data_IF_459204737188
#
_entry.id   IF_459204737188
#
_cell.length_a   1.000
_cell.length_b   1.000
_cell.length_c   1.000
_cell.angle_alpha   90.00
_cell.angle_beta   90.00
_cell.angle_gamma   90.00
#
_symmetry.space_group_name_H-M   'P 1'
#
loop_
_entity.id
_entity.type
_entity.pdbx_description
1 polymer ?
#
# COMPACT_ATOMS: atom_id res chain seq x y z
N UNK A 1 23.98 43.94 0.85
CA UNK A 1 22.85 43.22 1.25
C UNK A 1 23.31 41.99 2.29
N UNK A 2 22.63 41.40 3.07
CA UNK A 2 22.58 40.19 3.78
C UNK A 2 22.19 39.07 3.28
N UNK A 3 22.38 38.02 3.61
CA UNK A 3 21.83 37.11 3.42
C UNK A 3 20.02 37.05 3.61
N UNK A 4 19.93 37.50 5.08
CA UNK A 4 17.93 37.80 5.20
C UNK A 4 17.79 38.52 4.00
N UNK A 5 18.19 39.64 4.05
CA UNK A 5 17.72 40.99 2.71
C UNK A 5 17.20 39.93 1.44
N UNK A 6 18.44 39.12 0.96
CA UNK A 6 18.66 38.71 -0.59
C UNK A 6 17.09 37.32 -0.06
N UNK A 7 17.07 36.71 0.76
CA UNK A 7 16.39 35.73 1.40
C UNK A 7 14.82 36.30 1.14
N UNK A 8 14.75 37.41 2.24
CA UNK A 8 13.12 38.33 2.05
C UNK A 8 12.72 38.72 0.61
N UNK A 9 14.02 39.58 -0.62
CA UNK A 9 13.49 39.69 -1.77
C UNK A 9 13.40 38.14 -3.06
N UNK A 10 13.90 37.47 -2.42
CA UNK A 10 13.21 35.71 -3.11
C UNK A 10 11.23 35.85 -2.46
N UNK A 11 11.77 35.77 -1.25
CA UNK A 11 9.80 35.51 -0.84
C UNK A 11 9.33 36.47 -1.40
N UNK A 12 9.64 38.28 -1.30
CA UNK A 12 8.58 39.11 -2.11
C UNK A 12 8.41 38.29 -3.51
N UNK A 13 9.28 38.20 -4.66
CA UNK A 13 9.06 37.81 -5.82
C UNK A 13 8.33 36.41 -6.10
N UNK A 14 8.78 35.49 -5.68
CA UNK A 14 7.76 34.36 -5.03
C UNK A 14 6.12 34.60 -4.54
N UNK A 15 5.51 35.25 -4.10
CA UNK A 15 4.62 35.69 -3.41
C UNK A 15 3.80 37.16 -4.15
N UNK A 16 4.38 37.39 -4.93
CA UNK A 16 4.11 38.46 -5.74
C UNK A 16 3.79 40.32 -5.02
N UNK A 17 4.64 40.00 -3.69
CA UNK A 17 4.78 41.06 -2.59
C UNK A 17 4.99 42.64 -2.82
N UNK A 18 4.73 43.41 -3.39
CA UNK A 18 5.39 44.49 -3.90
C UNK A 18 5.98 45.12 -5.18
N UNK A 19 6.27 43.09 -5.60
CA UNK A 19 6.37 43.10 -7.12
C UNK A 19 5.78 42.25 -7.70
N UNK A 20 5.81 41.99 -9.11
CA UNK A 20 4.96 41.31 -9.97
C UNK A 20 5.81 40.06 -9.35
N UNK A 21 4.99 38.62 -9.11
CA UNK A 21 4.99 37.44 -8.94
C UNK A 21 5.97 36.91 -10.21
N UNK A 22 7.27 36.25 -9.42
CA UNK A 22 8.67 35.92 -10.43
C UNK A 22 9.02 34.82 -10.03
N UNK A 23 8.90 33.42 -9.90
CA UNK A 23 9.56 32.30 -9.80
C UNK A 23 11.05 32.57 -10.06
N UNK A 24 11.36 32.92 -11.32
CA UNK A 24 12.94 32.96 -11.75
C UNK A 24 13.50 33.74 -10.90
N UNK A 25 13.29 34.96 -10.62
CA UNK A 25 14.00 36.06 -9.98
C UNK A 25 14.00 35.41 -8.35
N UNK A 26 12.59 34.97 -8.04
CA UNK A 26 12.82 34.32 -6.82
C UNK A 26 14.15 33.56 -6.60
N UNK A 27 14.23 32.39 -7.39
CA UNK A 27 14.87 31.71 -7.17
C UNK A 27 16.42 32.17 -7.20
N UNK A 28 16.79 33.39 -8.56
CA UNK A 28 18.09 33.96 -8.23
C UNK A 28 18.17 34.60 -6.66
N UNK A 29 17.43 34.84 -6.40
CA UNK A 29 17.45 35.76 -5.06
C UNK A 29 17.99 34.80 -3.78
N UNK A 30 17.07 33.74 -3.96
CA UNK A 30 17.24 32.91 -2.75
C UNK A 30 18.87 31.61 -3.31
N UNK A 31 19.32 31.96 -4.42
CA UNK A 31 20.93 31.28 -5.13
C UNK A 31 21.44 31.99 -4.07
N UNK A 32 21.18 33.04 -4.22
CA UNK A 32 22.55 34.62 -3.36
C UNK A 32 22.20 34.00 -1.76
N UNK A 33 21.13 34.12 -1.20
CA UNK A 33 21.26 34.21 -0.20
C UNK A 33 21.91 32.31 0.40
N UNK A 34 21.38 31.18 -0.24
CA UNK A 34 21.71 29.85 0.16
C UNK A 34 23.27 29.76 -0.12
N UNK A 35 23.66 30.32 -0.76
CA UNK A 35 25.14 30.36 -1.41
C UNK A 35 25.98 31.17 -0.17
N UNK A 36 25.55 32.20 0.51
CA UNK A 36 25.62 32.78 1.81
C UNK A 36 25.69 31.83 3.21
N UNK A 37 25.24 30.44 3.08
CA UNK A 37 24.70 30.00 3.77
C UNK A 37 23.82 29.88 4.26
N UNK A 38 22.52 30.39 3.96
CA UNK A 38 21.42 31.06 4.52
C UNK A 38 20.42 29.19 4.58
N UNK A 39 19.74 28.72 5.71
CA UNK A 39 19.71 27.32 5.17
C UNK A 39 17.97 27.84 4.99
N UNK A 40 17.26 28.94 5.77
CA UNK A 40 16.02 29.22 5.10
C UNK A 40 16.07 28.92 3.55
N UNK A 41 17.24 29.62 2.37
CA UNK A 41 17.01 29.86 1.73
C UNK A 41 17.31 28.77 0.95
N UNK A 42 18.75 27.22 1.51
CA UNK A 42 19.22 26.58 0.72
C UNK A 42 17.53 25.52 0.55
N UNK A 43 16.58 25.85 1.74
CA UNK A 43 15.79 25.05 1.57
C UNK A 43 14.48 25.22 0.70
N UNK A 44 14.50 26.62 0.67
CA UNK A 44 13.50 27.27 -0.23
C UNK A 44 14.11 26.58 -1.96
N UNK A 45 15.18 27.07 -2.32
CA UNK A 45 15.98 26.63 -3.77
C UNK A 45 15.72 25.26 -3.62
N UNK A 46 16.14 24.11 -2.89
CA UNK A 46 16.09 22.85 -2.72
C UNK A 46 14.45 22.42 -3.57
N UNK A 47 13.58 23.27 -2.69
CA UNK A 47 11.91 22.82 -2.86
C UNK A 47 11.61 23.29 -4.52
N UNK A 48 12.41 24.42 -4.88
CA UNK A 48 12.37 25.02 -6.45
C UNK A 48 12.72 24.07 -7.72
N UNK A 49 14.05 23.36 -6.99
CA UNK A 49 14.46 22.34 -7.67
C UNK A 49 13.71 21.41 -7.75
N UNK A 50 13.05 20.27 -6.65
CA UNK A 50 12.87 19.55 -6.24
C UNK A 50 10.95 19.42 -7.38
N UNK A 51 10.47 20.85 -7.59
CA UNK A 51 8.77 20.81 -8.00
C UNK A 51 9.25 21.58 -9.42
N UNK A 52 10.32 22.04 -9.98
CA UNK A 52 10.44 22.64 -11.29
C UNK A 52 9.90 24.02 -11.14
N UNK A 53 9.68 24.32 -10.19
CA UNK A 53 9.57 25.92 -10.21
C UNK A 53 10.34 27.16 -10.18
N UNK A 54 10.28 28.30 -11.29
CA UNK A 54 11.47 29.20 -11.70
C UNK A 54 12.54 28.89 -12.30
N UNK A 55 12.80 27.25 -12.00
CA UNK A 55 14.28 26.44 -12.57
C UNK A 55 13.62 25.45 -12.99
N UNK A 56 14.44 24.66 -14.00
CA UNK A 56 14.03 23.21 -14.44
C UNK A 56 14.22 22.48 -13.00
N UNK A 57 13.08 21.74 -13.18
CA UNK A 57 13.06 20.12 -12.33
C UNK A 57 14.79 19.42 -12.40
N UNK A 58 15.04 19.55 -10.84
CA UNK A 58 16.77 19.26 -11.11
C UNK A 58 16.25 17.90 -9.33
N UNK A 59 16.09 16.41 -9.29
CA UNK A 59 16.38 16.10 -7.86
C UNK A 59 17.42 16.19 -7.20
N UNK A 60 18.35 16.18 -8.48
CA UNK A 60 20.08 15.96 -7.53
C UNK A 60 20.33 17.29 -6.81
N UNK A 61 20.00 18.51 -7.66
CA UNK A 61 20.26 19.81 -6.89
C UNK A 61 19.26 19.88 -5.59
N UNK A 62 18.30 19.74 -6.24
CA UNK A 62 17.17 19.14 -4.93
C UNK A 62 17.68 19.13 -4.08
N UNK A 63 18.45 17.35 -3.57
CA UNK A 63 18.67 16.50 -2.26
C UNK A 63 20.54 17.37 -2.16
N UNK A 64 20.85 17.87 -3.50
CA UNK A 64 22.14 18.56 -2.75
C UNK A 64 21.82 19.92 -1.83
N UNK A 65 20.65 20.57 -2.04
CA UNK A 65 20.71 21.99 -1.22
C UNK A 65 19.69 21.56 -0.36
N UNK A 66 19.04 20.68 -0.28
CA UNK A 66 18.34 19.89 1.09
C UNK A 66 19.76 19.71 2.18
N UNK A 67 20.63 18.78 1.53
CA UNK A 67 21.65 18.53 2.36
C UNK A 67 22.45 19.95 3.31
N UNK A 68 22.94 20.68 2.49
CA UNK A 68 23.48 21.77 2.72
C UNK A 68 22.10 22.19 4.10
N UNK A 69 21.40 22.47 3.87
CA UNK A 69 20.22 22.84 4.68
C UNK A 69 20.10 22.20 6.27
N UNK A 70 20.14 20.76 5.92
CA UNK A 70 19.84 19.43 6.67
C UNK A 70 20.73 19.11 7.74
N UNK A 71 21.59 19.71 7.48
CA UNK A 71 23.38 19.52 8.06
C UNK A 71 23.28 21.09 9.31
N UNK A 72 22.67 22.27 9.18
CA UNK A 72 22.73 22.70 10.04
C UNK A 72 21.86 22.44 10.98
N UNK A 73 22.14 22.97 12.38
CA UNK A 73 21.87 22.78 13.70
C UNK A 73 20.01 23.47 14.02
N UNK A 74 19.61 23.89 13.11
CA UNK A 74 18.40 24.96 13.17
C UNK A 74 17.41 24.67 11.92
N UNK A 75 17.91 23.41 11.38
CA UNK A 75 17.08 22.89 9.92
C UNK A 75 15.80 22.62 10.79
N UNK A 76 14.41 23.22 9.77
CA UNK A 76 13.66 22.69 10.26
C UNK A 76 13.14 20.63 9.79
N UNK A 77 12.21 20.04 10.66
CA UNK A 77 12.23 19.01 10.61
C UNK A 77 11.72 18.77 9.14
N UNK A 78 10.84 19.79 8.29
CA UNK A 78 10.27 19.10 6.74
C UNK A 78 11.38 18.79 6.03
N UNK A 79 12.77 19.90 6.40
CA UNK A 79 13.78 19.72 5.10
C UNK A 79 14.80 18.02 5.24
N UNK A 80 14.04 17.94 6.69
CA UNK A 80 15.14 16.45 6.78
C UNK A 80 14.23 15.24 6.72
N UNK A 81 12.91 15.74 6.97
CA UNK A 81 12.37 14.55 6.49
C UNK A 81 12.10 14.42 4.60
N UNK A 82 11.64 15.49 3.95
CA UNK A 82 11.77 15.42 2.64
C UNK A 82 13.53 14.86 2.08
N UNK A 83 14.42 15.12 2.48
CA UNK A 83 15.91 14.21 1.91
C UNK A 83 15.63 13.03 2.52
N UNK A 84 14.93 12.65 3.48
CA UNK A 84 14.64 11.36 3.67
C UNK A 84 13.62 10.29 2.77
N UNK A 85 12.46 11.56 2.35
CA UNK A 85 12.30 10.87 1.20
C UNK A 85 12.63 10.51 0.07
N UNK A 86 13.81 11.49 -0.55
CA UNK A 86 14.79 11.39 -1.64
C UNK A 86 15.85 10.15 -1.85
N UNK A 87 15.80 10.26 -0.55
CA UNK A 87 17.12 8.82 -0.30
C UNK A 87 16.06 7.42 -0.49
N UNK A 88 14.72 7.25 0.51
CA UNK A 88 13.82 6.60 0.35
C UNK A 88 13.73 5.96 -1.19
N UNK A 89 13.56 6.74 -1.70
CA UNK A 89 12.99 6.91 -3.49
C UNK A 89 13.93 6.50 -4.55
N UNK A 90 15.29 6.76 -3.90
CA UNK A 90 16.23 7.13 -5.10
C UNK A 90 16.15 8.32 -6.25
N UNK A 91 15.49 9.29 -5.89
CA UNK A 91 15.49 10.40 -6.76
C UNK A 91 16.33 11.30 -6.64
N UNK A 92 17.02 11.53 -7.60
CA UNK A 92 18.80 12.75 -7.52
C UNK A 92 19.64 12.14 -6.43
N UNK A 93 19.69 11.15 -5.59
CA UNK A 93 20.73 10.58 -5.53
C UNK A 93 20.42 8.79 -5.07
N UNK A 94 21.33 8.08 -4.93
CA UNK A 94 21.30 6.26 -5.18
C UNK A 94 20.31 6.37 -3.91
N UNK A 95 19.10 5.27 -4.11
CA UNK A 95 18.38 4.98 -3.32
C UNK A 95 19.04 4.21 -2.01
N UNK A 96 18.83 4.81 -0.79
CA UNK A 96 19.42 4.21 0.61
C UNK A 96 18.60 4.09 1.57
N UNK A 97 18.01 3.26 2.12
CA UNK A 97 16.80 2.76 3.50
C UNK A 97 17.66 4.00 4.94
N UNK A 98 19.23 3.32 4.46
CA UNK A 98 20.04 3.49 6.24
C UNK A 98 19.98 4.75 5.92
N UNK A 99 20.44 5.95 4.79
CA UNK A 99 20.21 7.40 5.04
C UNK A 99 19.02 7.81 5.06
N UNK A 100 17.81 7.19 4.49
CA UNK A 100 16.66 7.59 4.85
C UNK A 100 16.16 7.38 6.17
N UNK A 101 16.41 6.29 6.61
CA UNK A 101 15.77 6.16 8.16
C UNK A 101 16.82 7.07 9.15
N UNK A 102 18.19 7.00 8.64
CA UNK A 102 18.65 8.61 9.51
C UNK A 102 17.84 9.68 9.52
N UNK A 103 17.75 10.05 8.45
CA UNK A 103 17.30 11.70 8.34
C UNK A 103 15.69 11.41 8.92
N UNK A 104 14.89 10.56 8.50
CA UNK A 104 13.88 10.33 8.82
C UNK A 104 13.63 10.54 10.58
N UNK A 105 14.84 9.91 11.54
CA UNK A 105 14.67 9.89 13.03
C UNK A 105 15.01 11.27 13.18
N UNK A 106 15.76 12.06 12.50
CA UNK A 106 16.33 13.27 13.41
C UNK A 106 15.09 14.33 13.01
N UNK A 107 14.23 14.16 11.62
CA UNK A 107 13.07 14.68 11.54
C UNK A 107 12.21 14.36 13.01
N UNK A 108 11.59 13.26 12.98
CA UNK A 108 11.14 12.70 14.38
C UNK A 108 11.43 13.22 15.74
N UNK A 109 12.81 12.86 15.73
CA UNK A 109 13.30 13.19 17.16
C UNK A 109 12.56 14.94 17.06
N UNK A 110 12.37 15.90 16.18
CA UNK A 110 12.02 17.26 16.31
C UNK A 110 10.54 17.26 16.68
N UNK A 111 9.85 16.08 17.00
CA UNK A 111 8.44 15.71 16.66
C UNK A 111 7.63 16.20 15.04
N UNK A 112 8.14 15.80 13.95
CA UNK A 112 7.42 15.97 13.20
C UNK A 112 6.37 14.25 12.51
N UNK A 113 5.28 14.35 12.68
CA UNK A 113 4.44 13.76 12.36
C UNK A 113 4.60 12.57 11.30
N UNK A 114 4.83 13.36 10.14
CA UNK A 114 4.92 12.57 9.26
C UNK A 114 6.57 11.93 9.31
N UNK A 115 7.55 12.51 9.72
CA UNK A 115 8.78 11.58 9.60
C UNK A 115 8.21 10.65 10.98
N UNK A 116 7.63 10.57 12.35
CA UNK A 116 7.49 10.01 13.56
C UNK A 116 6.13 8.51 12.36
N UNK A 117 5.89 8.50 11.96
CA UNK A 117 5.10 7.66 10.43
C UNK A 117 6.01 6.76 9.78
N UNK A 118 6.68 7.56 8.97
CA UNK A 118 7.77 6.67 8.05
C UNK A 118 8.99 6.01 8.57
N UNK A 119 9.07 6.66 9.98
CA UNK A 119 10.31 5.59 10.64
C UNK A 119 9.59 4.58 11.22
N UNK A 120 8.54 4.71 11.72
CA UNK A 120 7.58 3.36 12.74
C UNK A 120 7.35 2.61 11.26
N UNK A 121 7.46 3.11 10.00
CA UNK A 121 6.93 1.76 8.52
C UNK A 121 8.32 1.34 8.51
N UNK A 122 9.49 2.26 8.19
CA UNK A 122 11.19 1.37 8.57
C UNK A 122 11.00 0.80 9.21
N UNK A 123 10.53 0.43 10.60
CA UNK A 123 10.93 -0.20 11.58
C UNK A 123 9.71 -1.48 11.30
N UNK A 124 9.09 -1.07 10.99
CA UNK A 124 7.55 -2.37 10.62
C UNK A 124 8.09 -3.38 9.21
N UNK A 125 8.92 -2.90 8.46
CA UNK A 125 9.05 -3.23 7.07
C UNK A 125 11.15 -3.81 7.14
N UNK A 126 11.61 -3.60 7.99
CA UNK A 126 13.05 -3.72 8.76
C UNK A 126 13.67 -2.87 7.31
N UNK A 127 13.28 -1.57 6.71
CA UNK A 127 14.20 -0.44 5.83
C UNK A 127 15.13 -0.10 6.89
N UNK A 128 16.22 -0.30 6.26
CA UNK A 128 17.28 0.79 6.67
C UNK A 128 17.54 0.95 8.24
N UNK A 129 16.98 -0.05 8.97
CA UNK A 129 17.01 -0.44 10.14
C UNK A 129 17.77 -1.87 10.31
N UNK A 130 18.49 -2.25 11.79
CA UNK A 130 19.42 -3.25 11.63
C UNK A 130 18.68 -4.70 11.42
N UNK A 131 17.08 -4.47 12.04
CA UNK A 131 16.25 -5.27 11.65
C UNK A 131 14.75 -4.93 11.77
N UNK A 132 13.75 -5.61 11.01
CA UNK A 132 12.50 -5.73 11.67
C UNK A 132 12.02 -5.44 13.47
N UNK A 133 11.23 -4.70 13.60
CA UNK A 133 11.14 -4.25 14.93
C UNK A 133 9.77 -3.34 15.38
N UNK A 134 8.62 -4.41 15.68
CA UNK A 134 7.58 -3.78 15.64
C UNK A 134 7.26 -3.06 16.94
N UNK A 135 7.79 -3.55 18.17
CA UNK A 135 8.04 -2.69 19.51
C UNK A 135 8.65 -1.08 19.14
N UNK A 136 9.26 -1.23 18.20
CA UNK A 136 10.10 -0.11 17.80
C UNK A 136 8.99 0.94 16.55
N UNK A 137 8.04 0.40 16.01
CA UNK A 137 7.16 0.56 15.40
C UNK A 137 6.04 1.10 15.74
N UNK A 138 5.71 0.07 16.49
CA UNK A 138 4.14 0.41 17.50
C UNK A 138 4.71 2.06 18.44
N UNK A 139 6.32 2.14 19.23
CA UNK A 139 6.25 3.40 19.89
C UNK A 139 6.35 4.49 18.70
N UNK A 140 6.90 4.51 17.25
CA UNK A 140 7.13 5.56 16.65
C UNK A 140 5.53 5.61 15.94
N UNK A 141 4.89 4.80 15.80
CA UNK A 141 3.52 4.85 14.87
C UNK A 141 2.15 5.74 16.15
N UNK A 142 2.30 5.27 17.41
CA UNK A 142 1.97 5.85 18.36
C UNK A 142 2.23 7.54 18.69
N UNK A 143 3.57 8.10 18.51
CA UNK A 143 3.62 9.61 18.65
C UNK A 143 2.89 9.76 17.68
N UNK A 144 3.25 9.49 16.41
CA UNK A 144 2.35 10.20 15.08
C UNK A 144 1.08 10.05 14.96
N UNK A 145 0.39 8.76 15.82
CA UNK A 145 -1.29 8.53 16.13
C UNK A 145 -1.92 9.99 16.76
N UNK A 146 -0.73 10.13 18.19
CA UNK A 146 -1.02 10.81 19.21
C UNK A 146 -1.49 12.52 18.04
N UNK A 147 -0.70 12.71 17.44
CA UNK A 147 -1.06 14.00 16.59
C UNK A 147 -1.97 14.04 15.61
N UNK A 148 -2.67 12.90 15.73
CA UNK A 148 -3.50 13.26 14.37
C UNK A 148 -3.20 12.39 13.43
N UNK A 149 -2.20 11.93 12.86
CA UNK A 149 -1.79 11.03 11.63
C UNK A 149 -2.23 10.12 11.37
N UNK A 150 -3.51 9.93 10.42
CA UNK A 150 -4.23 8.97 10.51
C UNK A 150 -3.61 7.78 9.51
N UNK A 151 -2.95 7.95 9.09
CA UNK A 151 -1.88 6.68 8.72
C UNK A 151 -1.25 5.89 9.62
N UNK A 152 -0.67 6.49 10.94
CA UNK A 152 -0.24 6.36 11.67
C UNK A 152 -1.34 5.57 12.90
N UNK A 153 -1.89 6.37 13.32
CA UNK A 153 -3.45 5.03 14.06
C UNK A 153 -4.30 4.24 13.18
N UNK A 154 -4.05 4.21 11.51
CA UNK A 154 -4.65 3.02 11.26
C UNK A 154 -3.85 1.92 11.54
N UNK A 155 -2.48 1.96 11.53
CA UNK A 155 -1.32 1.16 11.67
C UNK A 155 -0.99 0.73 13.01
N UNK A 156 -1.01 1.06 13.64
CA UNK A 156 -1.02 1.14 15.41
C UNK A 156 -1.81 0.27 15.63
N UNK A 157 -3.40 0.38 15.40
CA UNK A 157 -4.23 -0.08 15.33
C UNK A 157 -4.15 -1.53 15.15
N UNK A 158 -3.92 -1.91 13.22
CA UNK A 158 -3.59 -3.16 12.85
C UNK A 158 -2.62 -4.03 13.90
N UNK A 159 -1.10 -3.48 14.34
CA UNK A 159 -0.29 -3.62 15.41
C UNK A 159 -1.40 -4.00 16.73
N UNK A 160 -1.93 -3.57 17.27
CA UNK A 160 -2.75 -4.03 18.79
C UNK A 160 -4.20 -5.17 18.05
N UNK A 161 -4.11 -5.06 16.74
CA UNK A 161 -5.05 -6.52 16.16
C UNK A 161 -4.48 -7.77 16.01
N UNK A 162 -3.09 -7.56 15.71
CA UNK A 162 -2.30 -8.48 15.39
C UNK A 162 -1.24 -8.76 16.23
N UNK A 163 -1.50 -8.24 17.37
CA UNK A 163 -0.31 -8.65 18.96
C UNK A 163 1.09 -8.47 18.25
N UNK A 164 1.26 -7.77 17.29
CA UNK A 164 2.10 -7.67 16.81
C UNK A 164 3.72 -6.17 17.59
N UNK A 165 4.49 -6.44 18.52
CA UNK A 165 5.16 -5.41 19.08
C UNK A 165 4.31 -4.84 20.71
N UNK A 166 3.24 -5.11 20.11
CA UNK A 166 2.32 -4.66 21.63
C UNK A 166 1.22 -5.91 21.63
N UNK A 167 0.81 -6.43 23.30
CA UNK A 167 -0.24 -7.05 23.53
C UNK A 167 -1.56 -7.03 22.55
N UNK A 168 -2.15 -8.05 21.99
CA UNK A 168 -3.05 -8.06 21.10
C UNK A 168 -4.25 -7.66 22.12
N UNK A 169 -5.08 -6.29 21.58
CA UNK A 169 -6.26 -5.73 21.92
C UNK A 169 -7.18 -5.04 20.72
N UNK A 170 -8.12 -6.09 20.51
CA UNK A 170 -9.12 -5.96 19.48
C UNK A 170 -10.12 -4.30 20.03
N UNK A 171 -9.96 -4.05 21.35
CA UNK A 171 -10.78 -3.02 21.86
C UNK A 171 -9.84 -1.42 21.56
N UNK A 172 -8.95 -1.87 21.75
CA UNK A 172 -7.51 -0.60 21.40
C UNK A 172 -7.50 -0.35 19.88
N UNK A 173 -7.58 -1.58 19.08
CA UNK A 173 -7.17 -1.70 17.57
C UNK A 173 -8.10 -0.93 17.09
N UNK A 174 -9.78 -1.18 17.55
CA UNK A 174 -10.80 -0.70 17.27
C UNK A 174 -11.21 0.93 17.68
N UNK A 175 -10.14 1.17 18.62
CA UNK A 175 -10.24 2.96 19.03
C UNK A 175 -9.55 3.59 17.91
N UNK A 176 -8.38 3.14 17.58
CA UNK A 176 -7.60 3.48 17.08
C UNK A 176 -7.66 3.78 15.27
N UNK A 177 -8.16 2.61 14.65
CA UNK A 177 -8.73 2.49 13.48
C UNK A 177 -9.94 3.41 13.72
N UNK A 178 -10.47 3.49 14.26
CA UNK A 178 -11.80 4.48 13.85
C UNK A 178 -11.24 5.51 14.03
N UNK A 179 -10.69 6.05 14.79
CA UNK A 179 -9.82 7.67 14.66
C UNK A 179 -9.68 7.92 13.21
N UNK A 180 -9.00 7.29 12.90
CA UNK A 180 -8.45 7.13 11.46
C UNK A 180 -9.43 6.93 10.37
N UNK A 181 -10.77 6.27 10.48
CA UNK A 181 -11.78 6.07 9.64
C UNK A 181 -12.48 7.73 10.07
N UNK A 182 -12.54 7.77 11.00
CA UNK A 182 -13.59 9.17 11.14
C UNK A 182 -12.37 10.40 10.48
N UNK A 183 -11.28 10.63 9.87
CA UNK A 183 -10.57 11.55 9.36
C UNK A 183 -10.89 11.00 7.78
N UNK A 184 -11.28 10.26 7.47
CA UNK A 184 -11.71 9.10 5.89
C UNK A 184 -10.31 8.87 5.49
N UNK A 185 -9.80 8.51 6.34
CA UNK A 185 -8.75 7.30 5.36
C UNK A 185 -9.49 5.96 5.27
N UNK A 186 -9.84 5.94 3.87
CA UNK A 186 -10.34 4.73 3.22
C UNK A 186 -10.01 3.36 3.85
N UNK A 187 -8.69 3.09 4.01
CA UNK A 187 -8.07 1.95 4.41
C UNK A 187 -8.54 1.66 5.93
N UNK A 188 -8.62 2.79 6.61
CA UNK A 188 -9.34 2.55 8.11
C UNK A 188 -10.73 2.31 8.27
N UNK A 189 -11.13 3.47 7.43
CA UNK A 189 -12.72 2.69 6.73
C UNK A 189 -13.23 1.10 7.06
N UNK A 190 -12.47 0.65 5.76
CA UNK A 190 -12.54 -0.74 5.48
C UNK A 190 -11.64 -1.51 6.30
N UNK A 191 -10.80 -1.94 7.37
CA UNK A 191 -10.32 -2.12 8.17
C UNK A 191 -11.71 -2.48 9.63
N UNK A 192 -12.19 -1.00 9.65
CA UNK A 192 -13.34 -0.97 10.82
C UNK A 192 -14.41 -1.36 10.27
N UNK A 193 -14.98 -1.22 9.18
CA UNK A 193 -15.88 -2.31 8.64
C UNK A 193 -15.95 -4.06 8.67
N UNK A 194 -14.54 -4.58 8.50
CA UNK A 194 -14.62 -5.57 8.91
C UNK A 194 -14.31 -5.87 10.25
N UNK A 195 -13.93 -5.43 11.26
CA UNK A 195 -13.83 -4.89 12.68
C UNK A 195 -15.43 -5.53 13.31
N UNK A 196 -16.30 -4.35 12.71
CA UNK A 196 -17.75 -4.64 12.75
C UNK A 196 -18.27 -6.01 12.41
N UNK A 197 -18.09 -6.51 11.09
CA UNK A 197 -18.54 -7.57 10.88
C UNK A 197 -17.70 -8.80 11.63
N UNK A 198 -17.10 -8.33 12.05
CA UNK A 198 -16.20 -9.95 12.61
C UNK A 198 -16.69 -9.55 14.41
N UNK A 199 -17.25 -8.67 14.75
CA UNK A 199 -17.71 -8.32 16.37
C UNK A 199 -15.82 -8.11 17.22
N UNK A 200 -14.96 -7.79 15.89
CA UNK A 200 -13.96 -7.81 17.19
C UNK A 200 -13.80 -6.23 17.69
N UNK A 201 -13.53 -6.52 18.97
CA UNK A 201 -13.37 -5.34 19.84
C UNK A 201 -14.23 -4.52 20.20
N UNK A 202 -15.40 -5.00 19.63
CA UNK A 202 -16.69 -3.97 19.90
C UNK A 202 -17.93 -5.06 19.30
N UNK A 203 -19.33 -5.20 19.87
CA UNK A 203 -19.98 -5.97 19.39
C UNK A 203 -20.17 -5.88 17.49
N UNK A 204 -20.43 -6.82 17.16
CA UNK A 204 -20.87 -7.28 15.62
C UNK A 204 -22.02 -6.33 15.05
N UNK A 205 -21.92 -5.73 14.19
CA UNK A 205 -23.10 -4.88 13.48
C UNK A 205 -22.74 -4.49 12.07
N UNK A 206 -24.08 -5.57 11.45
CA UNK A 206 -23.73 -5.44 10.10
C UNK A 206 -24.12 -4.21 9.07
N UNK A 207 -25.26 -3.55 9.91
CA UNK A 207 -24.83 -2.10 9.67
C UNK A 207 -24.25 -1.29 9.57
N UNK A 208 -23.21 -1.16 10.49
CA UNK A 208 -22.33 -0.22 10.81
C UNK A 208 -21.07 -0.41 9.83
N UNK A 209 -20.80 -2.42 9.73
CA UNK A 209 -19.90 -2.79 8.45
C UNK A 209 -20.13 -2.32 7.35
N UNK A 210 -21.31 -2.58 6.88
CA UNK A 210 -21.80 -2.10 5.61
C UNK A 210 -21.59 -0.65 5.20
N UNK A 211 -22.02 0.78 6.17
CA UNK A 211 -21.61 1.80 5.96
C UNK A 211 -20.13 2.01 5.60
N UNK A 212 -19.64 1.05 6.68
CA UNK A 212 -18.10 1.82 6.46
C UNK A 212 -17.26 0.93 5.56
N UNK A 213 -17.49 0.37 5.22
CA UNK A 213 -17.02 -0.73 3.36
C UNK A 213 -17.30 -0.12 2.80
N UNK A 214 -18.70 0.99 2.60
CA UNK A 214 -19.57 1.03 1.63
C UNK A 214 -18.42 3.09 1.12
N UNK A 215 -18.12 3.18 2.57
CA UNK A 215 -17.33 4.89 2.18
C UNK A 215 -15.98 4.13 1.85
N UNK A 216 -15.19 3.26 2.61
CA UNK A 216 -14.61 2.80 1.78
C UNK A 216 -14.18 2.24 0.51
N UNK A 217 -14.83 1.91 -0.06
CA UNK A 217 -15.26 1.37 -1.77
C UNK A 217 -15.32 2.49 -2.29
N UNK A 218 -15.79 4.21 -2.08
CA UNK A 218 -16.14 5.42 -2.32
C UNK A 218 -14.68 5.90 -2.37
N UNK A 219 -13.90 5.43 -1.72
CA UNK A 219 -12.09 6.13 -1.80
C UNK A 219 -11.16 4.88 -2.47
N UNK A 220 -11.84 4.83 -3.44
CA UNK A 220 -11.07 3.26 -4.50
C UNK A 220 -10.33 2.20 -4.00
N UNK A 221 -11.02 1.86 -2.20
CA UNK A 221 -10.41 0.53 -1.91
C UNK A 221 -10.78 -0.37 -2.37
N UNK A 222 -9.76 -1.11 -3.78
CA UNK A 222 -10.87 -2.35 -4.38
C UNK A 222 -11.27 -3.49 -3.99
N UNK A 223 -11.34 -3.79 -2.38
CA UNK A 223 -11.48 -4.64 -1.65
C UNK A 223 -12.73 -4.26 -0.51
N UNK A 224 -13.12 -2.97 -0.53
CA UNK A 224 -14.49 -2.19 -0.10
C UNK A 224 -15.26 -3.00 -1.11
N UNK A 225 -15.92 -2.88 -1.90
CA UNK A 225 -16.89 -2.95 -3.00
C UNK A 225 -17.08 -4.93 -2.19
N UNK A 226 -16.05 -5.61 -2.10
CA UNK A 226 -16.08 -7.05 -2.06
C UNK A 226 -16.35 -7.56 -0.71
N UNK A 227 -16.03 -6.60 0.34
CA UNK A 227 -16.11 -6.71 1.59
C UNK A 227 -17.61 -6.42 1.77
N UNK A 228 -18.10 -5.35 1.47
CA UNK A 228 -19.23 -4.97 1.40
C UNK A 228 -20.84 -6.14 0.93
N UNK A 229 -20.44 -6.46 -0.44
CA UNK A 229 -20.80 -7.47 -1.07
C UNK A 229 -21.43 -8.62 0.11
N UNK A 230 -19.97 -8.73 0.66
CA UNK A 230 -20.13 -10.35 1.82
C UNK A 230 -20.94 -10.17 2.86
N UNK A 231 -21.00 -8.77 3.62
CA UNK A 231 -21.71 -8.26 4.32
C UNK A 231 -22.97 -8.16 4.12
N UNK A 232 -23.30 -7.47 2.84
CA UNK A 232 -24.86 -7.40 2.55
C UNK A 232 -25.61 -8.80 2.40
N UNK A 233 -25.03 -9.85 2.08
CA UNK A 233 -25.39 -11.14 1.91
C UNK A 233 -26.23 -11.59 3.15
N UNK A 234 -25.53 -10.88 4.50
CA UNK A 234 -26.09 -11.07 5.75
C UNK A 234 -26.97 -10.31 6.30
N UNK A 235 -27.31 -9.12 5.41
CA UNK A 235 -28.64 -8.36 5.90
C UNK A 235 -29.62 -8.21 5.19
N UNK A 236 -30.99 -7.78 5.98
CA UNK A 236 -32.68 -7.49 5.16
C UNK A 236 -32.02 -5.90 4.53
N UNK A 237 -33.32 -5.99 3.47
CA UNK A 237 -33.19 -5.08 2.25
C UNK A 237 -32.90 -3.39 3.11
N UNK A 238 -33.72 -3.80 4.75
CA UNK A 238 -34.16 -2.25 5.32
C UNK A 238 -32.43 -1.68 5.74
N UNK A 239 -32.30 -2.78 6.31
CA UNK A 239 -30.42 -2.51 7.29
C UNK A 239 -29.62 -2.33 6.35
N UNK A 240 -29.64 -2.53 4.77
CA UNK A 240 -28.86 -1.94 3.93
C UNK A 240 -29.33 -0.39 3.46
N UNK A 241 -30.84 -0.29 3.28
CA UNK A 241 -30.82 1.42 3.02
C UNK A 241 -30.61 1.75 4.16
N UNK A 242 -30.57 1.85 5.77
CA UNK A 242 -30.70 2.22 6.71
C UNK A 242 -28.72 2.67 6.40
N UNK A 243 -27.92 1.71 6.43
CA UNK A 243 -26.34 2.07 6.14
C UNK A 243 -25.98 2.48 4.95
N UNK A 244 -26.84 2.39 3.88
CA UNK A 244 -26.57 3.32 2.61
C UNK A 244 -27.09 4.92 3.03
N UNK A 245 -27.89 5.41 4.08
CA UNK A 245 -28.76 6.42 4.54
C UNK A 245 -27.27 7.31 5.43
N UNK A 246 -27.08 6.06 6.14
CA UNK A 246 -25.98 6.41 6.96
C UNK A 246 -24.43 6.95 6.65
N UNK A 247 -24.13 6.25 5.25
CA UNK A 247 -22.95 6.27 4.43
C UNK A 247 -23.38 7.50 3.87
N UNK A 248 -24.03 7.99 3.78
CA UNK A 248 -24.79 9.52 2.13
C UNK A 248 -24.68 10.77 3.46
N UNK A 249 -25.30 10.70 4.78
CA UNK A 249 -25.04 11.52 5.88
C UNK A 249 -23.94 11.73 6.61
N UNK A 250 -22.92 10.99 6.28
CA UNK A 250 -21.43 10.58 7.14
C UNK A 250 -20.35 12.33 6.43
N UNK A 251 -19.90 12.49 7.36
CA UNK A 251 -18.97 13.61 7.08
C UNK A 251 -17.29 13.16 8.10
N UNK A 252 -16.31 13.83 7.61
CA UNK A 252 -15.39 13.45 8.20
C UNK A 252 -15.58 13.95 9.54
N UNK A 253 -15.13 13.09 10.52
CA UNK A 253 -15.25 14.25 12.02
C UNK A 253 -13.30 14.74 11.94
N UNK A 254 -12.69 15.53 11.77
CA UNK A 254 -11.27 16.15 12.02
C UNK A 254 -11.22 16.86 10.58
N UNK A 255 -10.58 17.90 10.41
CA UNK A 255 -9.91 18.72 9.59
C UNK A 255 -8.24 17.60 9.27
N UNK A 256 -8.34 16.89 8.47
CA UNK A 256 -7.03 16.63 8.41
C UNK A 256 -6.23 17.89 8.30
N UNK A 257 -5.21 17.82 9.36
CA UNK A 257 -4.06 18.73 9.55
C UNK A 257 -3.55 18.44 8.17
N UNK A 258 -3.89 18.78 7.10
CA UNK A 258 -3.02 19.29 5.71
C UNK A 258 -2.55 20.25 6.57
N UNK A 259 -0.77 19.83 7.56
CA UNK A 259 -0.09 21.23 7.53
C UNK A 259 0.11 21.86 6.54
N UNK A 260 -0.18 23.09 6.68
CA UNK A 260 0.07 24.10 5.40
C UNK A 260 0.96 24.51 4.89
N UNK A 261 1.78 23.01 5.66
CA UNK A 261 3.70 23.72 5.28
C UNK A 261 3.87 21.58 4.19
N UNK A 262 2.83 20.81 3.84
CA UNK A 262 3.27 19.79 3.22
C UNK A 262 4.10 19.97 1.75
N UNK A 263 5.82 19.80 1.83
CA UNK A 263 6.17 20.07 0.70
C UNK A 263 5.95 19.09 -0.46
N UNK A 264 5.69 19.73 -0.98
CA UNK A 264 5.55 19.35 -3.00
C UNK A 264 5.92 17.70 -3.13
N UNK A 265 6.79 17.52 -2.20
CA UNK A 265 7.07 16.03 -2.13
C UNK A 265 6.35 15.48 -1.63
N UNK A 266 5.70 15.11 -0.65
CA UNK A 266 4.67 13.96 0.19
C UNK A 266 3.52 13.28 -1.15
N UNK A 267 3.68 13.77 -2.04
CA UNK A 267 2.51 13.61 -2.95
C UNK A 267 2.88 11.87 -3.39
N UNK A 268 4.12 11.06 -3.32
CA UNK A 268 4.18 10.06 -3.60
C UNK A 268 4.30 8.70 -2.57
N UNK A 269 4.20 8.64 -1.39
CA UNK A 269 4.70 7.75 -0.38
C UNK A 269 2.94 6.93 -0.85
N UNK A 270 2.07 7.79 -1.16
CA UNK A 270 0.44 7.20 -0.97
C UNK A 270 0.11 6.55 -2.51
N UNK A 271 1.45 6.34 -3.42
CA UNK A 271 0.48 5.78 -4.62
C UNK A 271 0.61 3.97 -4.20
N UNK A 272 -0.29 3.71 -4.41
CA UNK A 272 -0.48 2.24 -3.52
C UNK A 272 -0.39 1.01 -4.65
N UNK A 273 0.18 0.12 -4.22
CA UNK A 273 0.45 -0.77 -4.66
C UNK A 273 -0.62 -1.69 -4.57
N UNK A 274 -0.86 -2.32 -5.69
CA UNK A 274 -2.24 -3.49 -5.69
C UNK A 274 -1.23 -4.70 -5.13
N UNK A 275 -1.15 -5.43 -3.89
CA UNK A 275 -0.40 -6.31 -3.76
C UNK A 275 -1.31 -7.56 -4.11
N UNK A 276 -0.67 -8.50 -4.97
CA UNK A 276 -1.25 -9.53 -5.33
C UNK A 276 0.22 -10.53 -4.72
N UNK A 277 -0.12 -11.89 -5.39
CA UNK A 277 1.00 -13.10 -5.29
C UNK A 277 1.19 -14.13 -6.18
N UNK A 278 2.38 -13.66 -6.00
CA UNK A 278 3.20 -14.39 -7.29
C UNK A 278 4.23 -15.24 -6.82
N UNK A 279 4.99 -16.27 -7.68
CA UNK A 279 5.74 -17.12 -7.06
C UNK A 279 7.18 -17.21 -8.20
N UNK A 280 8.20 -17.86 -7.39
CA UNK A 280 9.50 -17.71 -8.53
C UNK A 280 9.54 -19.14 -8.90
N UNK A 281 9.56 -19.33 -10.51
CA UNK A 281 9.43 -20.41 -11.08
C UNK A 281 10.47 -21.38 -11.62
N UNK A 282 11.69 -20.67 -11.76
CA UNK A 282 13.11 -20.46 -12.23
C UNK A 282 14.17 -19.57 -11.44
N UNK A 283 15.10 -20.91 -11.15
CA UNK A 283 16.08 -20.24 -10.45
C UNK A 283 16.88 -18.59 -11.21
N UNK A 284 16.62 -18.95 -12.13
CA UNK A 284 17.04 -17.29 -12.81
C UNK A 284 16.15 -16.34 -12.27
N UNK A 285 15.25 -16.28 -11.31
CA UNK A 285 14.24 -14.94 -11.19
C UNK A 285 13.28 -14.95 -12.00
N UNK A 286 12.43 -16.08 -12.76
CA UNK A 286 11.22 -15.56 -13.36
C UNK A 286 9.90 -15.96 -12.29
N UNK A 287 9.23 -15.55 -12.51
CA UNK A 287 8.03 -15.09 -11.51
C UNK A 287 6.62 -15.08 -12.25
N UNK A 288 5.49 -16.15 -12.21
CA UNK A 288 4.50 -15.86 -12.37
C UNK A 288 3.11 -15.55 -11.11
N UNK A 289 2.59 -14.67 -11.69
CA UNK A 289 0.77 -14.02 -11.46
C UNK A 289 0.05 -13.76 -11.78
N UNK A 290 -1.10 -13.22 -11.62
CA UNK A 290 -2.28 -12.84 -12.67
C UNK A 290 -1.96 -11.74 -13.16
N UNK A 291 -2.34 -11.69 -14.14
CA UNK A 291 -2.34 -10.33 -15.10
C UNK A 291 -3.29 -9.38 -14.37
N UNK A 292 -4.03 -9.41 -14.11
CA UNK A 292 -5.17 -8.55 -13.30
C UNK A 292 -4.48 -7.71 -11.79
N UNK A 293 -3.23 -8.96 -11.31
CA UNK A 293 -2.40 -7.89 -10.20
C UNK A 293 -1.71 -7.13 -10.63
N UNK A 294 -1.33 -7.21 -12.04
CA UNK A 294 -0.28 -6.25 -12.78
C UNK A 294 -0.72 -4.98 -13.53
N UNK A 295 -2.04 -5.26 -13.58
CA UNK A 295 -2.89 -4.43 -14.89
C UNK A 295 -2.85 -3.13 -14.19
N UNK A 296 -2.37 -2.05 -14.81
CA UNK A 296 -2.17 -0.86 -14.29
C UNK A 296 -1.04 -0.04 -13.30
N UNK A 297 -0.16 -1.06 -13.16
CA UNK A 297 0.78 -0.77 -12.06
C UNK A 297 2.16 -0.01 -13.06
N UNK A 298 2.82 1.26 -12.77
CA UNK A 298 3.56 1.60 -13.61
C UNK A 298 5.18 1.08 -12.89
N UNK A 299 5.02 0.31 -12.06
CA UNK A 299 6.00 -0.54 -11.50
C UNK A 299 5.60 -1.55 -10.52
N UNK A 300 6.48 -2.60 -10.68
CA UNK A 300 6.23 -4.14 -10.21
C UNK A 300 7.39 -4.10 -9.23
N UNK A 301 7.17 -4.38 -7.79
CA UNK A 301 8.53 -5.22 -6.81
C UNK A 301 7.97 -6.57 -6.25
N UNK A 302 8.74 -7.26 -6.33
CA UNK A 302 8.93 -8.43 -5.25
C UNK A 302 9.53 -8.00 -3.86
N UNK A 303 9.40 -7.72 -2.83
CA UNK A 303 9.58 -7.31 -1.75
C UNK A 303 10.75 -6.13 -2.58
N UNK A 304 11.82 -5.95 -1.92
CA UNK A 304 12.77 -5.05 -2.63
C UNK A 304 13.54 -5.06 -3.84
N UNK A 305 13.13 -6.12 -4.61
CA UNK A 305 13.39 -6.17 -5.98
C UNK A 305 11.91 -5.41 -6.96
N UNK A 306 13.21 -4.78 -8.12
CA UNK A 306 12.49 -4.71 -9.14
C UNK A 306 11.76 -5.88 -10.25
N UNK A 307 10.99 -5.70 -10.78
CA UNK A 307 10.15 -7.08 -11.16
C UNK A 307 9.91 -6.19 -13.08
N UNK A 308 10.76 -6.72 -13.66
CA UNK A 308 9.97 -6.41 -15.41
C UNK A 308 9.19 -7.08 -15.75
N UNK A 309 8.59 -6.75 -16.35
CA UNK A 309 7.29 -7.62 -17.64
C UNK A 309 7.79 -8.31 -18.65
N UNK A 310 7.54 -9.57 -18.50
CA UNK A 310 8.31 -10.56 -19.83
C UNK A 310 7.48 -10.57 -20.81
N UNK A 311 6.24 -11.10 -20.19
CA UNK A 311 5.29 -11.67 -21.19
C UNK A 311 3.98 -11.39 -20.21
N UNK A 312 2.88 -10.95 -21.40
CA UNK A 312 1.44 -11.07 -20.61
C UNK A 312 0.46 -12.22 -21.07
N UNK A 313 -0.61 -12.86 -20.55
CA UNK A 313 -1.76 -13.56 -21.29
C UNK A 313 -2.68 -12.77 -20.66
N UNK A 314 -3.56 -12.00 -21.30
CA UNK A 314 -4.82 -11.35 -20.88
C UNK A 314 -6.13 -12.60 -20.66
N UNK A 315 -5.90 -13.39 -21.57
CA UNK A 315 -6.84 -13.70 -21.72
C UNK A 315 -7.21 -14.95 -20.81
N UNK A 316 -5.67 -15.59 -20.69
CA UNK A 316 -5.75 -16.62 -19.46
C UNK A 316 -5.24 -16.03 -18.00
N UNK A 317 -5.51 -14.35 -17.87
CA UNK A 317 -4.80 -13.61 -17.19
C UNK A 317 -3.71 -14.31 -16.04
N UNK A 318 -2.79 -14.16 -16.80
CA UNK A 318 -1.59 -14.53 -16.19
C UNK A 318 -0.48 -13.85 -17.00
N UNK A 319 0.83 -13.47 -16.11
CA UNK A 319 1.72 -12.54 -16.39
C UNK A 319 3.11 -13.57 -16.06
N UNK A 320 4.40 -13.03 -16.29
CA UNK A 320 5.60 -13.95 -16.22
C UNK A 320 6.16 -12.50 -16.44
N UNK A 321 6.90 -12.54 -15.21
CA UNK A 321 7.77 -11.32 -14.72
C UNK A 321 9.20 -11.79 -14.48
N UNK A 322 10.20 -10.57 -14.45
CA UNK A 322 11.75 -11.18 -14.39
C UNK A 322 12.52 -10.34 -13.17
N UNK A 323 12.88 -10.68 -12.16
CA UNK A 323 13.55 -10.88 -11.39
C UNK A 323 14.93 -10.30 -11.93
N UNK A 324 15.36 -8.90 -10.99
CA UNK A 324 17.00 -8.65 -11.36
C UNK A 324 18.26 -9.54 -10.56
N UNK A 325 17.24 -10.29 -9.36
CA UNK A 325 17.85 -11.41 -8.60
C UNK A 325 17.92 -12.97 -9.21
N UNK A 326 18.72 -13.55 -9.10
CA UNK A 326 18.96 -15.24 -8.85
C UNK A 326 17.56 -15.81 -7.99
N UNK A 327 17.38 -16.65 -7.79
CA UNK A 327 16.22 -17.37 -6.55
C UNK A 327 17.15 -18.61 -6.61
N UNK A 328 17.38 -19.40 -5.60
CA UNK A 328 17.27 -20.61 -5.16
C UNK A 328 16.10 -21.41 -4.56
N UNK A 329 15.13 -20.67 -4.03
CA UNK A 329 13.94 -21.22 -4.17
C UNK A 329 12.61 -21.08 -5.06
N UNK A 330 12.38 -21.81 -6.17
CA UNK A 330 11.53 -22.05 -6.61
C UNK A 330 10.43 -23.31 -6.76
N UNK A 331 9.22 -22.88 -7.80
CA UNK A 331 8.26 -24.19 -7.53
C UNK A 331 8.49 -25.03 -8.86
N UNK A 332 8.15 -26.19 -8.33
CA UNK A 332 8.11 -27.17 -9.70
C UNK A 332 6.66 -27.71 -10.15
N UNK A 333 6.59 -27.50 -11.45
CA UNK A 333 5.10 -27.48 -11.87
C UNK A 333 5.24 -29.28 -11.87
N UNK A 334 3.95 -29.72 -11.83
CA UNK A 334 3.92 -31.04 -11.53
C UNK A 334 3.39 -31.38 -13.22
N UNK A 335 4.21 -32.83 -13.36
CA UNK A 335 4.17 -33.09 -14.99
C UNK A 335 2.96 -33.93 -14.91
N UNK A 336 2.19 -34.31 -13.56
CA UNK A 336 1.13 -35.33 -13.95
C UNK A 336 0.05 -34.74 -14.07
N UNK A 337 -1.26 -35.52 -14.51
CA UNK A 337 -2.84 -35.45 -15.28
C UNK A 337 -3.32 -34.74 -13.11
N UNK A 338 -4.08 -33.72 -13.44
CA UNK A 338 -4.93 -33.43 -12.23
C UNK A 338 -6.00 -34.38 -12.63
N UNK A 339 -6.48 -34.28 -11.04
CA UNK A 339 -7.49 -35.46 -10.49
C UNK A 339 -8.88 -34.78 -10.15
N UNK A 340 -9.82 -34.81 -10.19
CA UNK A 340 -11.52 -34.70 -9.69
C UNK A 340 -10.53 -35.51 -8.18
N UNK A 341 -11.41 -34.61 -6.59
CA UNK A 341 -10.53 -35.20 -5.86
C UNK A 341 -9.60 -35.17 -5.12
N UNK A 342 -8.97 -35.00 -6.08
CA UNK A 342 -7.07 -34.85 -5.68
C UNK A 342 -6.98 -33.54 -4.64
N UNK A 343 -6.41 -33.58 -3.72
CA UNK A 343 -5.86 -32.63 -2.60
C UNK A 343 -5.19 -32.01 -2.79
N UNK A 344 -5.76 -30.45 -2.38
CA UNK A 344 -4.83 -29.35 -2.69
C UNK A 344 -4.76 -28.33 -1.62
N UNK A 345 -3.43 -27.32 -1.83
CA UNK A 345 -3.31 -26.12 -0.89
C UNK A 345 -3.19 -24.64 -2.21
N UNK A 346 -3.99 -24.49 -1.43
CA UNK A 346 -3.90 -22.82 -2.08
C UNK A 346 -3.03 -21.86 -1.20
N UNK A 347 -1.67 -21.20 -1.77
CA UNK A 347 -0.79 -20.37 -1.27
C UNK A 347 -1.04 -18.90 -1.24
N UNK A 348 -1.05 -18.00 -0.09
CA UNK A 348 -1.02 -17.17 -1.38
C UNK A 348 -1.11 -16.01 0.73
N UNK A 349 -0.70 -14.93 -0.09
CA UNK A 349 -0.97 -13.19 0.92
C UNK A 349 -2.06 -12.51 0.63
N UNK A 350 -3.09 -13.01 1.05
CA UNK A 350 -4.06 -12.09 1.27
C UNK A 350 -4.29 -11.08 2.17
N UNK A 351 -4.61 -9.99 1.21
CA UNK A 351 -4.78 -8.26 2.50
C UNK A 351 -3.52 -8.31 3.18
N UNK A 352 -2.17 -8.49 2.79
CA UNK A 352 -1.10 -8.26 3.75
C UNK A 352 -1.72 -6.57 4.17
N UNK A 353 -1.44 -6.55 5.62
CA UNK A 353 -1.91 -5.53 6.47
C UNK A 353 -3.40 -5.44 7.20
N UNK A 354 -4.40 -6.34 6.69
CA UNK A 354 -5.71 -6.50 6.99
C UNK A 354 -5.68 -7.65 7.59
N UNK A 355 -5.36 -8.61 7.27
CA UNK A 355 -5.87 -9.95 7.41
C UNK A 355 -5.03 -10.89 8.15
N UNK A 356 -3.26 -10.68 7.44
CA UNK A 356 -2.37 -11.67 7.81
C UNK A 356 -1.33 -11.15 7.43
N UNK A 357 -0.06 -11.20 7.96
CA UNK A 357 1.27 -10.70 8.22
C UNK A 357 2.31 -12.02 7.34
N UNK A 358 1.80 -13.06 7.21
CA UNK A 358 2.27 -14.32 6.46
C UNK A 358 1.33 -14.69 5.47
N UNK A 359 2.15 -16.18 4.37
CA UNK A 359 1.24 -16.54 4.11
C UNK A 359 -0.17 -17.24 4.33
N UNK A 360 -0.70 -17.16 3.53
CA UNK A 360 -2.11 -18.13 3.94
C UNK A 360 -1.83 -19.28 3.71
N UNK A 361 -2.28 -20.91 4.20
CA UNK A 361 -2.77 -22.15 3.11
C UNK A 361 -3.77 -22.37 3.83
N UNK A 362 -4.39 -22.62 2.25
CA UNK A 362 -5.93 -22.88 2.60
C UNK A 362 -5.90 -24.38 1.81
N UNK A 363 -7.22 -25.44 2.61
CA UNK A 363 -6.50 -26.29 1.83
C UNK A 363 -7.85 -26.84 1.09
N UNK A 364 -7.80 -27.75 0.68
CA UNK A 364 -9.54 -28.45 0.09
C UNK A 364 -8.91 -29.58 -1.14
N UNK A 365 -9.80 -29.84 -1.91
CA UNK A 365 -9.75 -30.73 -2.97
C UNK A 365 -10.04 -30.23 -4.88
N UNK A 366 -9.77 -30.90 -5.48
CA UNK A 366 -9.86 -30.47 -7.06
C UNK A 366 -11.76 -31.03 -7.39
N UNK A 367 -12.49 -30.28 -7.39
CA UNK A 367 -13.87 -30.65 -7.29
C UNK A 367 -14.84 -30.52 -8.99
N UNK A 368 -13.82 -30.24 -10.21
CA UNK A 368 -13.76 -30.46 -11.35
C UNK A 368 -12.95 -29.71 -12.11
N UNK A 369 -12.88 -30.11 -13.02
CA UNK A 369 -11.32 -30.52 -14.19
C UNK A 369 -11.49 -29.09 -15.30
N UNK A 370 -13.14 -28.54 -15.07
CA UNK A 370 -13.94 -27.50 -15.95
C UNK A 370 -13.82 -26.29 -15.31
N UNK A 371 -14.08 -24.91 -15.49
CA UNK A 371 -14.89 -23.98 -15.07
C UNK A 371 -16.27 -23.54 -15.18
N UNK A 372 -16.83 -22.33 -15.51
CA UNK A 372 -17.77 -22.64 -15.97
C UNK A 372 -18.05 -22.35 -17.36
N UNK A 373 -19.33 -23.24 -17.99
CA UNK A 373 -19.36 -23.10 -19.33
C UNK A 373 -18.21 -23.88 -20.04
N UNK A 374 -18.06 -25.49 -19.49
CA UNK A 374 -16.60 -26.08 -19.62
C UNK A 374 -15.16 -25.67 -20.02
N UNK A 375 -15.49 -24.58 -19.09
CA UNK A 375 -13.87 -24.27 -19.57
C UNK A 375 -12.56 -24.48 -18.72
N UNK A 376 -11.93 -25.70 -19.74
CA UNK A 376 -10.96 -26.61 -19.62
C UNK A 376 -9.30 -25.78 -19.17
N UNK A 377 -9.83 -24.51 -18.98
CA UNK A 377 -8.30 -23.69 -18.56
C UNK A 377 -8.36 -23.37 -17.00
N UNK A 378 -9.66 -23.82 -16.46
CA UNK A 378 -9.97 -23.79 -14.97
C UNK A 378 -10.10 -24.59 -14.33
N UNK A 379 -9.53 -24.77 -12.81
CA UNK A 379 -9.81 -26.05 -12.42
C UNK A 379 -10.62 -25.35 -11.61
N UNK A 380 -11.59 -26.15 -10.89
CA UNK A 380 -12.43 -25.86 -10.04
C UNK A 380 -11.94 -26.80 -8.52
N UNK A 381 -12.11 -25.71 -7.55
CA UNK A 381 -11.21 -26.35 -6.45
C UNK A 381 -12.33 -25.91 -4.88
N UNK A 382 -12.67 -26.77 -3.82
CA UNK A 382 -13.30 -26.39 -2.67
C UNK A 382 -12.26 -25.74 -1.78
N UNK A 383 -10.61 -25.16 -1.87
CA UNK A 383 -10.02 -24.79 -1.16
C UNK A 383 -10.36 -23.67 -1.22
N UNK A 384 -10.49 -23.28 0.52
CA UNK A 384 -10.92 -21.34 0.18
C UNK A 384 -10.04 -20.55 -0.59
N UNK A 385 -10.35 -19.89 -1.44
CA UNK A 385 -9.50 -18.36 -2.06
C UNK A 385 -10.13 -17.20 -1.36
N UNK A 386 -9.31 -16.39 -1.59
CA UNK A 386 -9.70 -15.03 -0.26
C UNK A 386 -8.95 -13.87 -1.56
N UNK A 387 -9.34 -12.41 -1.90
CA UNK A 387 -8.56 -11.71 -2.62
C UNK A 387 -6.75 -11.62 -1.55
N UNK A 388 -6.18 -11.05 -3.00
CA UNK A 388 -4.67 -11.10 -2.72
C UNK A 388 -4.15 -12.78 -2.73
N UNK A 389 -5.32 -13.96 -2.25
CA UNK A 389 -4.25 -15.31 -3.26
C UNK A 389 -4.13 -15.27 -4.43
N UNK A 390 -4.73 -14.25 -5.18
CA UNK A 390 -4.53 -14.19 -6.72
C UNK A 390 -3.28 -14.30 -7.47
N UNK A 391 -2.63 -15.18 -8.23
CA UNK A 391 -1.21 -15.40 -8.85
C UNK A 391 -0.47 -16.49 -7.94
N UNK A 392 -1.32 -16.69 -6.76
CA UNK A 392 -0.23 -17.88 -6.06
C UNK A 392 -0.64 -18.82 -6.51
N UNK A 393 0.41 -19.93 -5.79
CA UNK A 393 0.37 -21.37 -6.84
C UNK A 393 -0.81 -22.39 -5.93
N UNK A 394 -1.36 -22.93 -6.83
CA UNK A 394 -1.72 -24.10 -5.98
C UNK A 394 -1.28 -25.48 -6.25
N UNK A 395 -1.04 -25.95 -4.83
CA UNK A 395 0.04 -27.07 -4.89
C UNK A 395 -0.90 -28.92 -4.47
N UNK A 396 -0.37 -29.33 -5.07
CA UNK A 396 -0.48 -30.62 -4.64
C UNK A 396 0.05 -31.52 -3.65
N UNK A 397 0.05 -32.66 -2.22
CA UNK A 397 0.66 -33.28 -1.63
C UNK A 397 2.48 -33.27 -1.74
N UNK A 398 2.79 -33.04 -2.64
CA UNK A 398 3.87 -33.05 -2.96
C UNK A 398 5.02 -31.98 -2.93
N UNK A 399 3.87 -30.69 -2.60
CA UNK A 399 3.95 -29.27 -2.98
C UNK A 399 4.62 -28.94 -4.79
N UNK A 400 4.16 -29.62 -5.36
CA UNK A 400 4.07 -29.48 -7.03
C UNK A 400 3.30 -27.93 -7.41
N UNK A 401 3.49 -27.27 -8.32
CA UNK A 401 2.34 -26.17 -8.61
C UNK A 401 1.83 -27.10 -9.71
N UNK A 402 -0.10 -27.27 -9.75
CA UNK A 402 -1.04 -27.61 -10.68
C UNK A 402 -1.78 -26.69 -11.24
N UNK A 403 -1.60 -25.55 -10.55
CA UNK A 403 -2.34 -24.48 -11.04
C UNK A 403 -1.97 -23.14 -10.61
N UNK A 404 -2.46 -21.96 -10.94
CA UNK A 404 -2.32 -20.63 -10.22
C UNK A 404 -3.61 -20.24 -9.73
N UNK A 405 -3.73 -19.93 -8.52
CA UNK A 405 -5.30 -19.40 -8.00
C UNK A 405 -5.77 -17.89 -8.50
N UNK A 406 -6.87 -18.34 -9.20
CA UNK A 406 -7.57 -16.64 -9.37
C UNK A 406 -9.12 -16.52 -8.68
N UNK A 407 -8.92 -15.15 -7.97
CA UNK A 407 -9.64 -15.09 -6.94
C UNK A 407 -10.77 -13.95 -7.32
N UNK A 408 -10.58 -13.82 -8.83
CA UNK A 408 -11.82 -12.89 -9.58
C UNK A 408 -12.01 -13.92 -10.84
N UNK A 409 -13.04 -14.80 -10.74
CA UNK A 409 -13.80 -15.09 -11.43
C UNK A 409 -15.82 -14.29 -11.20
N UNK A 410 -15.81 -13.38 -12.26
CA UNK A 410 -17.21 -12.44 -12.54
C UNK A 410 -18.00 -13.25 -11.69
N UNK A 411 -18.57 -13.77 -10.86
CA UNK A 411 -18.97 -14.09 -9.87
C UNK A 411 -20.65 -13.94 -10.54
N UNK A 412 -20.61 -12.28 -11.42
CA UNK A 412 -21.96 -12.03 -11.91
C UNK A 412 -22.12 -12.27 -13.27
N UNK A 413 -20.95 -12.93 -14.02
CA UNK A 413 -21.46 -13.72 -15.04
C UNK A 413 -21.60 -14.99 -14.80
N UNK A 414 -21.02 -15.40 -13.87
CA UNK A 414 -21.83 -17.16 -13.42
C UNK A 414 -23.07 -16.71 -13.13
N UNK A 415 -23.76 -16.15 -12.15
CA UNK A 415 -24.95 -16.05 -11.67
C UNK A 415 -25.87 -15.62 -12.90
N UNK A 416 -25.65 -15.05 -14.34
CA UNK A 416 -25.86 -14.64 -15.67
C UNK A 416 -25.98 -16.02 -15.89
N UNK A 417 -25.10 -16.75 -16.45
CA UNK A 417 -24.87 -18.10 -17.23
C UNK A 417 -25.70 -19.29 -16.20
N UNK A 418 -25.82 -19.21 -15.02
CA UNK A 418 -26.65 -20.47 -14.32
C UNK A 418 -27.54 -20.26 -13.89
N UNK A 419 -28.04 -18.94 -13.63
CA UNK A 419 -29.01 -18.61 -12.41
C UNK A 419 -28.92 -18.49 -10.87
N UNK A 420 -28.23 -19.30 -10.78
CA UNK A 420 -27.49 -20.03 -9.12
C UNK A 420 -26.18 -19.04 -8.82
N UNK A 421 -25.76 -18.82 -7.74
CA UNK A 421 -24.79 -18.14 -7.36
C UNK A 421 -23.81 -19.10 -6.08
N UNK A 422 -23.00 -20.56 -6.82
CA UNK A 422 -22.17 -21.26 -6.59
C UNK A 422 -21.36 -20.77 -4.87
N UNK A 423 -21.75 -21.14 -3.77
CA UNK A 423 -21.15 -20.87 -2.55
C UNK A 423 -19.91 -21.62 -2.58
N UNK A 424 -18.80 -21.62 -1.92
CA UNK A 424 -17.85 -22.14 -2.21
C UNK A 424 -16.91 -22.65 -3.06
N UNK A 425 -17.14 -22.33 -4.44
CA UNK A 425 -16.41 -22.73 -5.71
C UNK A 425 -15.71 -21.95 -5.79
N UNK A 426 -14.23 -22.05 -5.63
CA UNK A 426 -12.83 -21.32 -6.35
C UNK A 426 -12.34 -21.96 -7.68
N UNK A 427 -11.37 -21.32 -8.28
CA UNK A 427 -10.90 -21.15 -9.47
C UNK A 427 -9.17 -21.30 -9.37
N UNK A 428 -8.46 -22.00 -9.93
CA UNK A 428 -7.69 -21.54 -10.68
C UNK A 428 -7.18 -22.07 -12.29
N UNK A 429 -5.85 -21.65 -12.51
CA UNK A 429 -5.60 -21.77 -13.81
C UNK A 429 -5.15 -23.28 -14.16
N UNK A 430 -4.98 -24.02 -15.40
CA UNK A 430 -4.42 -25.33 -15.17
C UNK A 430 -3.68 -24.63 -16.50
N UNK A 431 -1.78 -25.14 -15.68
CA UNK A 431 -0.79 -24.70 -16.36
C UNK A 431 -0.70 -25.50 -17.11
N UNK A 432 -1.41 -26.92 -17.59
CA UNK A 432 -1.05 -27.91 -18.37
C UNK A 432 -2.19 -28.32 -19.53
N UNK A 433 -3.12 -27.22 -19.73
CA UNK A 433 -4.20 -27.24 -20.80
C UNK A 433 -3.22 -26.57 -22.09
N UNK A 434 -3.11 -27.63 -23.14
CA UNK A 434 -2.79 -27.34 -24.52
C UNK A 434 -3.73 -26.37 -24.82
N UNK A 435 -3.23 -25.86 -25.82
CA UNK A 435 -4.53 -25.64 -26.86
C UNK A 435 -4.10 -26.49 -27.97
N UNK A 436 -4.91 -27.59 -28.37
CA UNK A 436 -5.33 -27.83 -29.47
C UNK A 436 -5.16 -26.76 -30.59
#
# INVERSE_FOLDING_TARGET
MTATEQYNLGVMYANGQGVPQDYAEAARWYRKAADLGFAAAQAQLGNMYCVGQGVPQDYAECARWFRKAADQAQTQAVVQYDLGVLYANGQGVPQDYVQAAAWYRKAADQGLAAAQFSLGWFYDLGHGVPRQDYVQAAAWYRKAADQGNADAQRQLGVLYRDGLGVPQDYAVAAAWVRKAANQGDAKAQSVLGVMYDLGLGMLQDYVQAYMWLNLAAAGDVVLGNYLRDQVARKMSREQIAQAQEMARNWKPTGTIARDGQSSSISGSLSQLEATGTGFFVTGQGHLVTNYHVIDGCNALKAQTDVLNLIARDKENDLALLKSTKSNSQFAIFSGGPVRVGQPVMAVGYPLRGLLASGANVTTGNVSALAGPSDDTRLLQITAPVQPGNSGGPLLDQSGNVIGVVVSKLDTLKIARATGDIPQNVNFAINPLCQHD
#
